data_IF_536772929247
#
_entry.id   IF_536772929247
#
_cell.length_a   1.000
_cell.length_b   1.000
_cell.length_c   1.000
_cell.angle_alpha   90.00
_cell.angle_beta   90.00
_cell.angle_gamma   90.00
#
_symmetry.space_group_name_H-M   'P 1'
#
loop_
_entity.id
_entity.type
_entity.pdbx_description
1 polymer ?
#
# COMPACT_ATOMS: atom_id res chain seq x y z
N UNK A 1 17.47 32.82 -0.15
CA UNK A 1 18.39 32.48 -1.51
C UNK A 1 18.06 34.39 -2.44
N UNK A 2 19.16 35.38 -1.53
CA UNK A 2 19.00 36.45 -2.08
C UNK A 2 19.32 36.50 -3.86
N UNK A 3 20.66 35.91 -3.91
CA UNK A 3 20.78 36.05 -5.66
C UNK A 3 19.17 35.34 -6.55
N UNK A 4 18.36 34.80 -6.13
CA UNK A 4 17.42 34.11 -6.50
C UNK A 4 16.43 35.24 -7.18
N UNK A 5 16.12 35.99 -5.99
CA UNK A 5 14.90 37.21 -6.17
C UNK A 5 15.10 38.26 -6.84
N UNK A 6 14.08 38.59 -7.73
CA UNK A 6 14.17 39.39 -8.43
C UNK A 6 14.24 41.02 -7.20
N UNK A 7 14.82 41.89 -8.05
CA UNK A 7 15.74 43.58 -7.11
C UNK A 7 14.33 43.90 -7.15
N UNK A 8 13.27 43.99 -7.33
CA UNK A 8 12.14 44.62 -7.10
C UNK A 8 11.75 44.37 -6.45
N UNK A 9 10.89 42.62 -5.65
CA UNK A 9 11.07 42.62 -4.33
C UNK A 9 11.61 42.69 -3.40
N UNK A 10 13.10 42.52 -3.59
CA UNK A 10 14.03 43.18 -1.91
C UNK A 10 13.86 44.66 -1.67
N UNK A 11 13.91 45.45 -2.79
CA UNK A 11 13.59 46.91 -2.68
C UNK A 11 12.08 46.92 -1.59
N UNK A 12 10.93 46.41 -2.21
CA UNK A 12 9.89 46.79 -1.06
C UNK A 12 9.62 45.88 -0.24
N UNK A 13 10.57 45.44 0.10
CA UNK A 13 11.04 44.66 2.22
C UNK A 13 11.68 46.19 2.80
N UNK A 14 12.49 46.41 1.81
CA UNK A 14 13.38 47.77 2.43
C UNK A 14 12.66 48.55 2.89
N UNK A 15 11.67 49.23 4.04
CA UNK A 15 11.21 50.27 4.59
C UNK A 15 12.14 51.09 4.95
N UNK A 16 11.65 52.58 5.37
CA UNK A 16 12.05 53.78 5.13
C UNK A 16 12.59 53.48 6.81
N UNK A 17 12.52 52.63 7.64
CA UNK A 17 13.12 52.64 9.33
C UNK A 17 14.30 51.43 8.56
N UNK A 18 14.70 50.87 7.59
CA UNK A 18 15.40 49.82 7.76
C UNK A 18 16.86 50.05 7.81
N UNK A 19 17.72 50.03 8.77
CA UNK A 19 18.77 50.62 9.28
C UNK A 19 20.17 49.30 8.95
N UNK A 20 19.77 48.39 8.90
CA UNK A 20 21.00 46.76 8.56
C UNK A 20 20.29 45.91 7.87
N UNK A 21 20.49 45.68 6.75
CA UNK A 21 20.40 44.16 5.73
C UNK A 21 21.44 43.61 5.35
N UNK A 22 21.00 42.23 5.61
CA UNK A 22 21.90 41.05 5.33
C UNK A 22 21.13 40.38 4.17
N UNK A 23 22.10 40.12 3.33
CA UNK A 23 21.28 39.99 2.15
C UNK A 23 22.40 38.44 1.66
N UNK A 24 21.85 36.94 2.17
CA UNK A 24 22.52 35.64 1.71
C UNK A 24 22.00 35.27 0.21
N UNK A 25 22.65 35.27 -0.44
CA UNK A 25 22.76 34.15 -1.74
C UNK A 25 24.21 33.74 -2.79
N UNK A 26 24.06 33.36 -3.71
CA UNK A 26 25.24 32.85 -4.32
C UNK A 26 24.81 33.45 -6.45
N UNK A 27 25.31 34.28 -6.67
CA UNK A 27 25.15 35.04 -7.69
C UNK A 27 25.72 33.83 -8.86
N UNK A 28 26.07 32.86 -8.53
CA UNK A 28 26.93 31.82 -9.38
C UNK A 28 25.99 30.77 -9.56
N UNK A 29 25.17 30.59 -9.05
CA UNK A 29 24.19 29.74 -8.81
C UNK A 29 22.46 30.62 -9.54
N UNK A 30 21.41 30.37 -9.76
CA UNK A 30 19.92 30.43 -10.59
C UNK A 30 19.89 31.79 -10.17
N UNK A 31 19.60 32.77 -11.15
CA UNK A 31 19.23 34.21 -11.40
C UNK A 31 17.44 34.26 -11.13
N UNK A 32 17.03 35.34 -10.84
CA UNK A 32 15.68 35.64 -10.71
C UNK A 32 14.72 34.94 -12.31
N UNK A 33 14.36 34.36 -12.50
CA UNK A 33 13.37 34.14 -13.67
C UNK A 33 12.13 35.01 -13.98
N UNK A 34 12.36 35.95 -14.47
CA UNK A 34 10.88 37.04 -14.51
C UNK A 34 10.37 36.24 -15.70
N UNK A 35 8.85 36.57 -15.82
CA UNK A 35 8.13 36.08 -16.79
C UNK A 35 7.62 36.34 -18.07
N UNK A 36 8.13 37.39 -18.23
CA UNK A 36 8.94 37.79 -19.73
C UNK A 36 10.15 37.56 -20.14
N UNK A 37 10.09 36.89 -20.69
CA UNK A 37 12.08 36.87 -21.15
C UNK A 37 12.61 37.80 -21.67
N UNK A 38 11.71 38.57 -22.74
CA UNK A 38 12.46 39.28 -23.17
C UNK A 38 13.27 40.95 -22.76
N UNK A 39 12.34 41.00 -21.44
CA UNK A 39 13.18 41.87 -20.22
C UNK A 39 14.32 41.47 -19.27
N UNK A 40 14.42 40.14 -19.90
CA UNK A 40 16.07 39.52 -19.64
C UNK A 40 17.24 40.04 -20.45
N UNK A 41 16.59 39.68 -21.64
CA UNK A 41 17.77 40.15 -22.61
C UNK A 41 17.64 41.81 -22.97
N UNK A 42 17.00 42.57 -22.94
CA UNK A 42 16.46 44.09 -23.14
C UNK A 42 17.43 44.88 -21.75
N UNK A 43 17.09 44.45 -20.64
CA UNK A 43 16.67 45.06 -19.35
C UNK A 43 17.55 44.52 -18.12
N UNK A 44 17.99 43.09 -18.55
CA UNK A 44 19.17 43.00 -17.37
C UNK A 44 17.82 42.61 -16.19
N UNK A 45 16.78 42.29 -16.43
CA UNK A 45 16.14 41.99 -15.56
C UNK A 45 15.98 40.92 -14.29
N UNK A 46 16.92 40.09 -14.84
CA UNK A 46 17.24 38.14 -13.90
C UNK A 46 18.76 39.33 -13.44
N UNK A 47 19.23 39.88 -13.42
CA UNK A 47 19.91 40.57 -12.48
C UNK A 47 19.30 40.62 -10.75
N UNK A 48 19.79 40.04 -9.70
CA UNK A 48 19.66 40.08 -8.47
C UNK A 48 20.09 41.65 -8.16
N UNK A 49 19.43 41.97 -6.75
CA UNK A 49 20.14 43.14 -5.98
C UNK A 49 21.49 42.58 -5.48
N UNK A 50 21.43 41.60 -4.54
CA UNK A 50 22.49 40.92 -4.48
C UNK A 50 23.90 40.95 -5.72
N UNK A 51 23.42 40.52 -7.09
CA UNK A 51 24.82 40.16 -8.24
C UNK A 51 25.06 41.60 -8.28
N UNK A 52 23.75 42.82 -8.45
CA UNK A 52 24.26 44.08 -9.06
C UNK A 52 25.25 44.79 -7.88
N UNK A 53 24.74 44.12 -6.25
CA UNK A 53 25.92 44.79 -5.34
C UNK A 53 27.10 44.41 -5.45
N UNK A 54 27.41 42.99 -5.71
CA UNK A 54 28.87 42.80 -6.06
C UNK A 54 29.17 43.20 -7.37
N UNK A 55 28.85 43.08 -8.61
CA UNK A 55 29.54 44.18 -9.33
C UNK A 55 29.62 45.52 -9.21
N UNK A 56 29.25 46.16 -8.49
CA UNK A 56 29.20 47.69 -8.25
C UNK A 56 30.38 47.78 -7.11
N UNK A 57 31.17 46.52 -6.83
CA UNK A 57 32.38 46.80 -5.75
C UNK A 57 31.61 46.41 -4.24
N UNK A 58 30.53 46.24 -4.01
CA UNK A 58 30.29 45.85 -2.45
C UNK A 58 31.08 44.98 -2.31
N UNK A 59 31.53 44.61 -0.74
CA UNK A 59 32.49 43.75 -0.62
C UNK A 59 31.42 42.85 -0.27
N UNK A 60 32.20 41.19 -0.75
CA UNK A 60 30.82 39.96 -0.59
C UNK A 60 31.57 38.91 0.48
N UNK A 61 31.52 38.48 1.41
CA UNK A 61 32.51 37.59 2.27
C UNK A 61 31.79 36.49 1.22
N UNK A 62 32.74 35.32 1.38
CA UNK A 62 32.42 34.53 0.56
C UNK A 62 32.84 33.37 1.32
N UNK A 63 31.88 32.37 1.61
CA UNK A 63 32.13 31.14 2.25
C UNK A 63 33.29 29.99 1.39
N UNK A 64 34.40 29.34 1.54
CA UNK A 64 34.85 29.03 0.72
C UNK A 64 35.24 27.03 1.38
N UNK A 65 34.35 26.85 2.25
CA UNK A 65 34.92 25.92 2.72
C UNK A 65 33.46 25.21 2.13
N UNK A 66 32.82 23.89 1.69
CA UNK A 66 31.85 23.27 1.52
C UNK A 66 32.17 21.46 2.34
N UNK A 67 30.73 21.05 2.80
CA UNK A 67 30.24 20.16 3.46
C UNK A 67 29.42 18.87 3.32
N UNK A 68 28.70 19.59 1.90
CA UNK A 68 28.01 18.75 1.73
C UNK A 68 28.55 17.66 0.57
N UNK A 69 29.57 17.46 -0.56
CA UNK A 69 29.37 17.08 -1.69
C UNK A 69 31.09 15.98 -1.29
N UNK A 70 31.40 14.82 -1.73
CA UNK A 70 32.70 14.35 -2.06
C UNK A 70 33.36 15.20 -3.07
N UNK A 71 34.59 15.38 -2.75
CA UNK A 71 35.52 16.29 -3.40
C UNK A 71 35.98 15.76 -4.80
N UNK A 72 35.09 14.97 -5.59
CA UNK A 72 35.43 13.98 -6.86
C UNK A 72 34.05 15.10 -7.13
N UNK A 73 33.08 15.08 -6.57
CA UNK A 73 31.79 16.46 -7.20
C UNK A 73 32.06 17.61 -7.20
N UNK A 74 32.95 18.21 -6.06
CA UNK A 74 33.47 19.26 -6.11
C UNK A 74 34.15 19.86 -7.17
N UNK A 75 34.94 18.59 -7.82
CA UNK A 75 35.97 19.05 -8.46
C UNK A 75 35.40 19.22 -9.82
N UNK A 76 34.13 19.00 -10.17
CA UNK A 76 33.35 19.11 -11.69
C UNK A 76 32.98 20.87 -11.68
N UNK A 77 32.86 21.51 -10.37
CA UNK A 77 32.19 23.10 -10.47
C UNK A 77 33.67 23.87 -9.93
N UNK A 78 34.65 23.50 -9.31
CA UNK A 78 35.86 24.07 -9.18
C UNK A 78 36.94 23.52 -10.30
N UNK A 79 37.66 24.15 -11.21
CA UNK A 79 37.27 25.92 -11.43
C UNK A 79 36.05 26.09 -12.71
N UNK A 80 35.45 25.33 -12.63
CA UNK A 80 34.45 25.57 -14.32
C UNK A 80 33.59 26.70 -13.75
N UNK A 81 33.17 26.81 -12.42
CA UNK A 81 31.97 27.83 -12.09
C UNK A 81 32.54 28.94 -10.48
N UNK A 82 33.40 27.67 -9.72
CA UNK A 82 34.13 29.28 -8.64
C UNK A 82 35.67 29.06 -8.92
N UNK A 83 36.57 29.66 -8.37
CA UNK A 83 37.33 29.43 -8.75
C UNK A 83 38.51 29.35 -7.39
N UNK A 84 37.72 28.97 -6.05
CA UNK A 84 38.36 28.64 -5.02
C UNK A 84 36.93 27.92 -4.31
N UNK A 85 36.79 26.42 -4.16
CA UNK A 85 36.51 26.03 -2.65
C UNK A 85 36.93 24.73 -2.35
N UNK A 86 36.92 25.07 -0.98
CA UNK A 86 37.79 23.82 -0.31
C UNK A 86 36.85 23.15 0.40
N UNK A 87 36.70 21.72 0.05
CA UNK A 87 36.26 20.54 1.01
C UNK A 87 36.80 20.57 2.54
N UNK A 88 35.61 20.20 3.27
CA UNK A 88 35.95 19.84 4.83
C UNK A 88 35.92 18.28 4.50
N UNK A 89 36.82 18.32 5.77
CA UNK A 89 37.87 16.60 6.13
C UNK A 89 35.62 15.55 6.18
N UNK A 90 35.20 16.25 6.74
CA UNK A 90 33.49 15.77 6.90
C UNK A 90 33.44 14.82 5.31
N UNK A 91 33.48 15.05 3.98
CA UNK A 91 33.04 15.18 3.48
C UNK A 91 33.65 14.01 2.26
N UNK A 92 35.21 13.43 3.42
CA UNK A 92 36.22 12.43 2.80
C UNK A 92 36.05 11.09 3.51
N UNK A 93 36.20 9.73 2.56
CA UNK A 93 35.98 8.44 3.34
C UNK A 93 34.89 7.88 3.31
N UNK A 94 33.78 8.98 2.78
CA UNK A 94 32.22 8.28 2.50
C UNK A 94 32.19 6.99 2.18
N UNK A 95 31.27 6.05 2.77
CA UNK A 95 31.16 4.93 2.44
C UNK A 95 30.52 5.01 0.38
N UNK A 96 31.20 3.71 -0.28
CA UNK A 96 30.67 3.68 -1.47
C UNK A 96 29.01 3.46 -1.88
N UNK A 97 28.75 4.16 -2.69
CA UNK A 97 27.05 3.35 -2.96
C UNK A 97 27.12 1.63 -3.68
N UNK A 98 26.62 1.35 -2.71
CA UNK A 98 26.16 0.00 -2.78
C UNK A 98 25.33 -0.35 -4.00
N UNK A 99 26.25 -1.76 -4.62
CA UNK A 99 26.09 -2.43 -5.91
C UNK A 99 26.43 -1.48 -7.14
N UNK A 100 26.83 -0.39 -7.69
CA UNK A 100 27.61 0.00 -8.48
C UNK A 100 28.71 0.34 -8.48
N UNK A 101 29.51 0.07 -9.67
CA UNK A 101 30.60 0.25 -9.04
C UNK A 101 31.80 1.54 -9.14
N UNK A 102 30.94 3.07 -8.99
CA UNK A 102 31.53 4.36 -9.04
C UNK A 102 30.31 5.13 -8.22
N UNK A 103 30.69 6.14 -7.31
CA UNK A 103 29.85 6.98 -6.58
C UNK A 103 29.96 8.04 -7.62
N UNK A 104 30.87 8.65 -8.64
CA UNK A 104 30.46 9.61 -9.71
C UNK A 104 30.21 8.74 -10.86
N UNK A 105 29.16 8.94 -11.95
CA UNK A 105 29.72 8.44 -13.40
C UNK A 105 28.70 9.34 -13.93
N UNK A 106 28.83 9.47 -15.85
CA UNK A 106 28.24 10.16 -16.42
C UNK A 106 28.00 8.64 -17.77
N UNK A 107 26.72 8.37 -17.09
CA UNK A 107 26.46 7.66 -18.95
C UNK A 107 25.72 7.96 -19.86
N UNK A 108 27.18 8.10 -20.72
CA UNK A 108 26.83 9.00 -22.16
C UNK A 108 25.97 8.04 -23.61
N UNK A 109 25.32 8.96 -23.90
CA UNK A 109 24.28 8.49 -25.04
C UNK A 109 24.23 9.43 -25.94
N UNK A 110 23.75 8.62 -27.32
CA UNK A 110 23.33 9.86 -28.56
C UNK A 110 21.84 9.39 -28.91
N UNK A 111 21.38 8.55 -28.11
CA UNK A 111 19.66 8.84 -28.29
C UNK A 111 18.69 9.81 -28.31
N UNK A 112 18.12 10.21 -29.43
CA UNK A 112 17.32 11.51 -29.90
C UNK A 112 16.34 12.21 -28.77
N UNK A 113 15.99 12.92 -28.62
CA UNK A 113 15.18 13.68 -27.79
C UNK A 113 13.57 13.98 -28.44
N UNK A 114 12.59 13.92 -27.93
CA UNK A 114 11.47 14.42 -28.44
C UNK A 114 11.21 15.87 -27.86
N UNK A 115 9.87 16.56 -29.07
CA UNK A 115 9.86 17.91 -28.26
C UNK A 115 8.60 17.71 -28.46
N UNK A 116 7.81 17.79 -27.59
CA UNK A 116 6.48 18.05 -27.12
C UNK A 116 5.96 19.31 -27.33
N UNK A 117 5.11 19.32 -28.72
CA UNK A 117 4.76 20.25 -29.49
C UNK A 117 3.24 21.40 -28.74
N UNK A 118 2.96 20.36 -28.02
CA UNK A 118 1.95 21.49 -26.81
C UNK A 118 2.66 21.91 -25.53
N UNK A 119 3.90 22.00 -25.39
CA UNK A 119 4.55 22.45 -23.92
C UNK A 119 5.70 23.24 -24.10
N UNK A 120 6.68 23.78 -25.36
CA UNK A 120 7.90 23.54 -25.38
C UNK A 120 8.81 23.21 -24.59
N UNK A 121 8.53 21.96 -24.27
CA UNK A 121 9.56 20.76 -23.51
C UNK A 121 10.20 19.60 -24.22
N UNK A 122 11.38 19.49 -24.03
CA UNK A 122 11.90 18.18 -24.16
C UNK A 122 11.72 17.00 -23.37
N UNK A 123 11.77 15.69 -24.38
CA UNK A 123 12.00 15.00 -23.55
C UNK A 123 12.76 13.54 -24.00
N UNK A 124 13.45 12.73 -23.51
CA UNK A 124 14.14 11.74 -23.45
C UNK A 124 13.67 10.65 -22.71
N UNK A 125 12.96 9.51 -24.03
CA UNK A 125 12.67 8.24 -23.86
C UNK A 125 13.59 7.46 -23.44
N UNK A 126 14.50 7.39 -23.42
CA UNK A 126 15.35 6.99 -23.41
C UNK A 126 16.25 6.68 -21.75
N UNK A 127 16.91 8.24 -21.28
CA UNK A 127 16.56 8.88 -20.41
C UNK A 127 15.88 8.48 -19.01
N UNK A 128 14.94 8.72 -19.58
CA UNK A 128 13.94 8.18 -18.53
C UNK A 128 13.08 6.90 -18.33
N UNK A 129 13.65 5.78 -19.25
CA UNK A 129 13.40 4.79 -18.64
C UNK A 129 15.25 3.94 -17.92
N UNK A 130 16.14 4.41 -18.00
CA UNK A 130 17.05 4.58 -17.64
C UNK A 130 16.83 4.89 -15.99
N UNK A 131 16.86 6.33 -15.71
CA UNK A 131 16.79 7.00 -14.76
C UNK A 131 15.49 6.46 -13.50
N UNK A 132 14.79 5.84 -14.01
CA UNK A 132 13.43 4.93 -12.85
C UNK A 132 14.04 3.39 -12.59
N UNK A 133 14.62 3.12 -13.92
CA UNK A 133 15.10 1.61 -13.59
C UNK A 133 16.66 1.71 -12.66
N UNK A 134 17.59 2.59 -12.89
CA UNK A 134 18.35 2.88 -11.97
C UNK A 134 17.87 2.89 -10.37
N UNK A 135 17.37 4.24 -10.43
CA UNK A 135 16.29 4.31 -9.06
C UNK A 135 15.86 2.74 -8.42
N UNK A 136 15.32 1.83 -9.22
CA UNK A 136 14.86 0.68 -8.81
C UNK A 136 15.86 -0.13 -8.56
N UNK A 137 16.75 0.25 -8.82
CA UNK A 137 18.15 -0.88 -8.60
C UNK A 137 18.58 -0.81 -7.45
N UNK A 138 18.83 1.22 -7.39
CA UNK A 138 18.77 1.27 -5.45
C UNK A 138 18.22 1.06 -4.38
N UNK A 139 17.01 1.50 -4.95
CA UNK A 139 16.18 0.94 -3.83
C UNK A 139 16.06 -0.95 -3.50
N UNK A 140 16.42 -1.66 -4.28
CA UNK A 140 16.48 -2.68 -4.27
C UNK A 140 18.03 -3.24 -3.42
N UNK A 141 18.94 -2.23 -3.29
CA UNK A 141 20.44 -2.28 -2.80
C UNK A 141 20.37 -2.45 -1.43
N UNK A 142 18.57 -1.83 -0.96
CA UNK A 142 18.68 -0.88 0.25
C UNK A 142 18.33 0.25 0.56
N UNK A 143 18.73 0.91 0.00
CA UNK A 143 18.39 2.44 -0.18
C UNK A 143 17.11 2.87 -0.06
N UNK A 144 16.35 3.76 1.10
CA UNK A 144 15.39 4.19 0.57
C UNK A 144 15.11 5.12 -0.04
N UNK A 145 13.72 5.55 0.08
CA UNK A 145 13.15 6.68 -0.78
C UNK A 145 13.61 7.58 -1.00
N UNK A 146 13.55 8.13 0.45
CA UNK A 146 14.17 9.75 0.87
C UNK A 146 15.64 9.55 0.39
N UNK A 147 16.15 8.64 0.30
CA UNK A 147 17.43 8.86 -0.09
C UNK A 147 17.71 9.33 -1.43
N UNK A 148 17.05 8.92 -2.20
CA UNK A 148 17.16 9.30 -3.94
C UNK A 148 15.81 9.97 -4.61
N UNK A 149 16.73 11.04 -5.30
CA UNK A 149 15.97 12.27 -5.64
C UNK A 149 16.89 11.95 -7.70
N UNK A 150 15.54 11.75 -8.67
CA UNK A 150 15.79 11.98 -9.72
C UNK A 150 15.45 13.53 -10.38
N UNK A 151 16.45 14.02 -10.73
CA UNK A 151 16.10 15.55 -11.41
C UNK A 151 16.33 15.16 -13.20
N UNK A 152 15.38 16.11 -13.28
CA UNK A 152 15.93 16.47 -14.74
C UNK A 152 15.58 17.81 -15.02
N UNK A 153 16.18 18.30 -16.49
CA UNK A 153 16.49 19.64 -17.15
C UNK A 153 15.45 20.18 -17.19
N UNK A 154 14.13 19.19 -17.93
CA UNK A 154 13.17 20.10 -18.07
C UNK A 154 11.43 19.32 -17.32
N UNK A 155 10.63 20.06 -17.22
CA UNK A 155 9.48 19.96 -16.42
C UNK A 155 8.86 18.32 -17.46
N UNK A 156 8.83 18.65 -18.88
CA UNK A 156 8.07 17.58 -19.66
C UNK A 156 9.08 16.26 -19.21
N UNK A 157 10.07 16.18 -19.06
CA UNK A 157 10.79 14.84 -18.88
C UNK A 157 10.35 14.22 -17.19
N UNK A 158 10.38 15.56 -16.27
CA UNK A 158 9.60 14.63 -15.03
C UNK A 158 8.52 14.19 -14.89
N UNK A 159 7.35 14.52 -16.27
CA UNK A 159 6.36 14.81 -16.31
C UNK A 159 6.20 12.91 -16.85
N UNK A 160 7.44 12.78 -18.13
CA UNK A 160 7.81 11.36 -18.37
C UNK A 160 8.25 10.00 -17.55
N UNK A 161 9.14 10.70 -16.80
CA UNK A 161 9.86 10.08 -15.41
C UNK A 161 8.70 9.33 -14.40
N UNK A 162 7.73 10.48 -13.90
CA UNK A 162 6.63 10.30 -13.05
C UNK A 162 6.03 9.16 -13.68
N UNK A 163 5.62 8.65 -15.07
CA UNK A 163 4.77 8.38 -15.75
C UNK A 163 5.07 6.71 -15.86
N UNK A 164 6.41 7.09 -16.56
CA UNK A 164 7.49 5.72 -16.47
C UNK A 164 7.88 4.65 -14.77
N UNK A 165 8.06 5.54 -13.44
CA UNK A 165 7.91 5.45 -12.42
C UNK A 165 6.72 4.29 -11.82
N UNK A 166 5.46 5.03 -12.40
CA UNK A 166 3.95 4.35 -12.34
C UNK A 166 3.88 3.40 -12.75
N UNK A 167 4.56 2.51 -13.91
CA UNK A 167 4.71 2.08 -15.09
C UNK A 167 5.22 0.80 -14.12
N UNK A 168 6.65 0.49 -13.49
CA UNK A 168 7.81 -0.09 -13.24
C UNK A 168 7.09 -0.05 -11.76
N UNK A 169 6.63 0.83 -11.27
CA UNK A 169 6.63 0.82 -9.57
C UNK A 169 5.48 1.19 -9.14
N UNK A 170 4.81 -0.01 -9.76
CA UNK A 170 2.98 0.17 -9.52
C UNK A 170 2.93 0.20 -8.07
N UNK A 171 2.17 1.09 -6.86
CA UNK A 171 2.42 1.15 -5.74
C UNK A 171 3.88 0.46 -5.01
N UNK A 172 4.74 1.21 -5.59
CA UNK A 172 5.91 1.47 -5.34
C UNK A 172 5.96 2.38 -4.40
N UNK A 173 7.30 3.17 -3.50
CA UNK A 173 7.44 4.10 -3.08
C UNK A 173 7.61 5.49 -3.53
N UNK A 174 7.18 6.34 -2.84
CA UNK A 174 6.98 7.44 -3.36
C UNK A 174 8.18 8.11 -3.49
N UNK A 175 8.92 8.16 -4.57
CA UNK A 175 10.30 8.65 -5.05
C UNK A 175 10.67 9.82 -5.53
N UNK A 176 10.85 11.08 -5.12
CA UNK A 176 10.87 12.40 -5.60
C UNK A 176 11.74 12.47 -6.83
N UNK A 177 10.46 13.37 -7.56
CA UNK A 177 11.45 13.52 -9.20
C UNK A 177 10.85 15.13 -9.06
N UNK A 178 12.00 15.71 -9.46
CA UNK A 178 11.34 17.31 -9.65
C UNK A 178 13.07 17.57 -10.77
N UNK A 179 12.30 19.05 -11.16
CA UNK A 179 13.41 19.33 -12.05
C UNK A 179 14.65 20.25 -11.13
N UNK A 180 15.65 20.38 -12.24
CA UNK A 180 17.10 21.35 -11.29
C UNK A 180 16.39 22.44 -10.83
N UNK A 181 15.59 23.31 -11.02
CA UNK A 181 15.20 24.71 -10.74
C UNK A 181 14.64 24.41 -9.53
N UNK A 182 13.37 23.58 -9.29
CA UNK A 182 12.46 23.42 -7.85
C UNK A 182 13.36 23.08 -7.03
N UNK A 183 14.96 22.60 -7.10
CA UNK A 183 15.25 21.87 -6.49
C UNK A 183 16.16 22.47 -5.52
N UNK A 184 16.23 23.68 -5.84
CA UNK A 184 17.13 24.64 -5.35
C UNK A 184 17.43 24.95 -4.34
N UNK A 185 18.48 24.87 -3.08
CA UNK A 185 18.54 24.91 -2.00
C UNK A 185 18.89 23.64 -1.38
N UNK A 186 18.26 22.52 -1.98
CA UNK A 186 17.79 21.19 -1.15
C UNK A 186 19.42 20.20 -1.68
N UNK A 187 19.25 19.28 -0.78
CA UNK A 187 20.07 18.66 -1.59
C UNK A 187 20.10 16.26 -0.92
N UNK A 188 20.25 15.54 -1.51
CA UNK A 188 19.89 14.18 -1.47
C UNK A 188 21.07 13.52 -1.10
N UNK A 189 21.07 12.24 -0.87
CA UNK A 189 22.21 11.08 -0.80
C UNK A 189 22.49 10.80 -1.89
N UNK A 190 21.55 10.59 -2.54
CA UNK A 190 22.01 10.26 -4.17
C UNK A 190 21.10 10.94 -4.84
N UNK A 191 21.88 11.33 -6.13
CA UNK A 191 20.84 12.07 -7.07
C UNK A 191 21.35 12.01 -8.40
N UNK A 192 20.01 11.32 -9.60
CA UNK A 192 20.17 10.39 -10.47
C UNK A 192 19.84 11.85 -11.72
N UNK A 193 20.86 12.25 -12.34
CA UNK A 193 20.38 13.95 -13.11
C UNK A 193 20.25 13.33 -14.53
N UNK A 194 18.63 13.20 -15.33
CA UNK A 194 18.44 13.23 -16.65
C UNK A 194 19.23 14.61 -17.39
N UNK A 195 19.86 15.06 -18.38
CA UNK A 195 19.98 15.97 -19.54
C UNK A 195 19.34 16.13 -20.18
N UNK A 196 18.40 15.25 -20.89
CA UNK A 196 17.57 14.89 -22.07
C UNK A 196 18.06 15.60 -23.46
N UNK A 197 19.10 16.50 -23.34
CA UNK A 197 19.21 16.99 -24.82
C UNK A 197 20.13 15.95 -25.59
N UNK A 198 19.60 16.19 -26.65
CA UNK A 198 20.39 15.40 -28.10
C UNK A 198 19.45 15.33 -28.83
N UNK A 199 20.20 16.03 -29.94
CA UNK A 199 19.40 16.53 -31.19
C UNK A 199 21.02 16.97 -31.91
N UNK A 200 20.41 17.24 -33.39
CA UNK A 200 21.39 17.17 -34.94
C UNK A 200 21.55 18.37 -34.73
N UNK A 201 21.03 19.73 -34.30
CA UNK A 201 20.59 20.88 -34.29
C UNK A 201 21.99 21.85 -32.87
N UNK A 202 22.54 20.41 -32.09
CA UNK A 202 23.47 21.28 -31.04
C UNK A 202 23.05 21.84 -29.75
N UNK A 203 21.17 22.12 -30.26
CA UNK A 203 20.95 22.91 -29.22
C UNK A 203 20.74 22.12 -27.83
N UNK A 204 21.55 22.80 -26.97
CA UNK A 204 21.51 22.44 -24.99
C UNK A 204 20.56 23.48 -24.37
N UNK A 205 20.20 24.33 -24.95
CA UNK A 205 19.21 25.05 -24.20
C UNK A 205 19.27 25.35 -22.81
N UNK A 206 18.69 24.76 -21.70
CA UNK A 206 18.97 25.02 -19.94
C UNK A 206 20.30 24.70 -19.86
N UNK A 207 20.99 23.97 -21.01
CA UNK A 207 22.51 23.52 -20.09
C UNK A 207 23.58 24.58 -20.76
N UNK A 208 23.41 25.36 -21.06
CA UNK A 208 24.09 26.24 -21.84
C UNK A 208 24.72 27.38 -20.76
N UNK A 209 23.01 27.63 -19.40
CA UNK A 209 23.54 28.88 -18.95
C UNK A 209 24.70 27.78 -17.32
N UNK A 210 25.14 28.36 -17.21
CA UNK A 210 26.60 27.63 -16.32
C UNK A 210 25.81 27.78 -14.89
N UNK A 211 24.98 28.83 -14.41
CA UNK A 211 24.65 28.71 -13.26
C UNK A 211 23.71 27.61 -12.83
N UNK A 212 23.11 26.92 -13.84
CA UNK A 212 22.08 25.94 -13.97
C UNK A 212 23.01 24.95 -13.94
N UNK A 213 24.04 24.30 -14.54
CA UNK A 213 25.11 23.01 -14.45
C UNK A 213 25.56 23.03 -13.06
N UNK A 214 25.77 24.25 -12.48
CA UNK A 214 26.13 24.76 -10.93
C UNK A 214 25.19 23.78 -10.74
N UNK A 215 23.91 24.54 -10.33
CA UNK A 215 22.88 23.62 -9.36
C UNK A 215 23.02 22.27 -9.31
N UNK A 216 22.59 21.68 -10.90
CA UNK A 216 22.59 20.26 -10.99
C UNK A 216 23.45 19.13 -10.76
N UNK A 217 24.80 20.14 -10.87
CA UNK A 217 25.93 19.10 -10.53
C UNK A 217 26.10 19.15 -8.73
N UNK A 218 25.84 19.87 -8.14
CA UNK A 218 25.82 20.55 -6.51
C UNK A 218 24.85 19.51 -5.86
N UNK A 219 23.82 19.32 -6.09
CA UNK A 219 22.63 18.54 -5.07
C UNK A 219 23.10 17.15 -4.44
N UNK A 220 24.40 16.52 -4.76
CA UNK A 220 24.34 14.95 -4.13
C UNK A 220 25.13 15.33 -3.57
N UNK A 221 24.94 14.47 -2.49
CA UNK A 221 25.90 14.14 -1.09
C UNK A 221 27.35 12.89 -1.45
N UNK A 222 26.39 11.99 -1.30
CA UNK A 222 27.19 10.65 -1.56
C UNK A 222 27.62 9.96 -2.93
N UNK A 223 26.28 9.78 -3.92
CA UNK A 223 26.54 9.31 -5.28
C UNK A 223 25.85 10.73 -6.27
N UNK A 224 26.41 10.63 -7.50
CA UNK A 224 26.05 11.21 -8.21
C UNK A 224 26.68 10.39 -10.04
N UNK A 225 25.02 10.13 -10.31
CA UNK A 225 24.66 9.58 -11.78
C UNK A 225 23.92 10.60 -12.75
N UNK A 226 25.00 10.49 -13.66
CA UNK A 226 24.27 11.41 -15.03
C UNK A 226 24.11 11.01 -16.14
N UNK A 227 22.86 11.57 -16.97
CA UNK A 227 22.24 10.26 -18.04
C UNK A 227 22.26 11.74 -18.96
N UNK A 228 22.90 11.60 -19.98
CA UNK A 228 22.92 12.43 -21.06
C UNK A 228 24.20 12.49 -22.37
N UNK A 229 24.00 13.55 -23.40
CA UNK A 229 24.83 13.44 -24.56
C UNK A 229 25.92 13.95 -23.95
N UNK A 230 27.04 13.52 -23.90
CA UNK A 230 28.05 14.77 -23.19
C UNK A 230 28.91 14.95 -24.52
N UNK A 231 28.86 14.28 -25.74
CA UNK A 231 29.51 14.79 -26.76
C UNK A 231 29.18 16.07 -27.24
N UNK A 232 27.85 15.94 -27.58
CA UNK A 232 26.94 16.96 -28.01
C UNK A 232 27.21 18.47 -27.15
N UNK A 233 27.14 18.09 -25.51
CA UNK A 233 27.31 19.22 -24.44
C UNK A 233 28.78 19.95 -24.36
N UNK A 234 29.82 19.19 -24.55
CA UNK A 234 31.23 19.84 -24.98
C UNK A 234 31.26 20.37 -26.07
N UNK A 235 30.66 20.09 -27.33
CA UNK A 235 31.18 20.55 -28.46
C UNK A 235 30.07 22.37 -28.32
N UNK A 236 29.18 22.04 -27.65
CA UNK A 236 27.98 23.17 -28.08
C UNK A 236 28.33 24.43 -26.57
N UNK A 237 28.74 24.08 -25.60
CA UNK A 237 29.33 25.08 -24.25
C UNK A 237 30.65 25.10 -23.95
N UNK A 238 30.67 26.46 -22.82
CA UNK A 238 32.00 26.50 -22.30
C UNK A 238 32.71 25.28 -21.10
N UNK A 239 31.35 24.88 -20.21
CA UNK A 239 31.63 24.76 -19.35
C UNK A 239 31.50 23.20 -19.46
N UNK A 240 31.17 22.33 -20.36
CA UNK A 240 30.89 20.78 -20.19
C UNK A 240 32.28 20.24 -21.12
N UNK A 241 33.31 20.90 -21.49
CA UNK A 241 34.48 20.50 -22.07
C UNK A 241 35.58 20.59 -20.40
N UNK A 242 35.33 21.21 -19.68
CA UNK A 242 35.81 20.97 -18.24
C UNK A 242 35.29 20.09 -17.62
N UNK A 243 34.06 19.59 -17.21
CA UNK A 243 33.35 18.95 -16.95
C UNK A 243 34.20 17.13 -17.34
N UNK A 244 34.10 17.51 -19.14
CA UNK A 244 34.34 16.35 -19.64
C UNK A 244 35.80 15.82 -19.20
N UNK A 245 37.08 16.43 -18.51
CA UNK A 245 38.24 16.53 -18.36
C UNK A 245 37.84 15.70 -17.03
N UNK A 246 37.53 16.50 -16.29
CA UNK A 246 37.35 16.01 -14.66
C UNK A 246 36.61 14.70 -14.13
N UNK A 247 35.47 14.17 -15.07
CA UNK A 247 34.87 12.92 -15.12
C UNK A 247 36.12 11.78 -15.60
N UNK A 248 36.53 12.34 -17.19
CA UNK A 248 37.86 11.67 -17.19
C UNK A 248 38.98 11.00 -16.30
N UNK A 249 39.07 12.17 -15.74
CA UNK A 249 40.59 12.25 -14.77
C UNK A 249 39.86 11.01 -13.76
N UNK A 250 38.91 11.24 -13.31
CA UNK A 250 38.37 10.17 -12.20
C UNK A 250 37.42 8.91 -12.71
N UNK A 251 37.94 8.27 -14.33
CA UNK A 251 37.35 7.82 -15.03
C UNK A 251 35.66 7.38 -14.70
N UNK A 252 35.11 8.13 -14.64
CA UNK A 252 33.59 8.28 -14.51
C UNK A 252 32.67 8.92 -15.76
N UNK A 253 33.48 8.87 -16.98
CA UNK A 253 32.28 8.49 -17.88
C UNK A 253 32.56 7.33 -18.96
N UNK A 254 31.54 6.98 -19.72
CA UNK A 254 31.23 5.79 -20.45
C UNK A 254 30.16 5.73 -21.08
N UNK A 255 30.23 4.84 -21.82
CA UNK A 255 28.52 4.36 -22.41
C UNK A 255 27.69 3.63 -21.27
N UNK A 256 28.12 3.37 -20.36
CA UNK A 256 27.66 2.10 -19.29
C UNK A 256 27.89 2.28 -17.85
N UNK A 257 27.08 2.07 -17.41
CA UNK A 257 27.44 1.89 -15.84
C UNK A 257 27.56 0.56 -15.61
N UNK A 258 28.71 0.33 -14.74
CA UNK A 258 28.80 -0.87 -13.73
C UNK A 258 28.06 -1.31 -12.49
N UNK A 259 27.44 -2.47 -12.80
CA UNK A 259 26.99 -2.57 -11.83
C UNK A 259 26.95 -4.43 -11.21
N UNK A 260 27.40 -4.85 -10.25
CA UNK A 260 27.71 -5.51 -9.22
C UNK A 260 26.92 -6.03 -8.15
N UNK A 261 26.95 -7.46 -8.04
CA UNK A 261 26.01 -8.19 -6.79
C UNK A 261 26.72 -7.81 -5.45
N UNK A 262 26.68 -7.59 -4.52
CA UNK A 262 26.73 -7.31 -3.13
C UNK A 262 27.10 -8.51 -2.46
N UNK A 263 26.52 -10.08 -3.02
CA UNK A 263 26.64 -11.56 -2.52
C UNK A 263 27.61 -11.96 -3.39
N UNK A 264 27.89 -11.25 -5.09
CA UNK A 264 28.80 -12.30 -5.64
C UNK A 264 29.46 -11.10 -6.34
N UNK A 265 30.26 -10.13 -5.52
CA UNK A 265 31.52 -9.39 -6.10
C UNK A 265 31.50 -9.91 -7.76
N UNK A 266 31.96 -10.49 -7.82
CA UNK A 266 32.71 -11.34 -9.29
C UNK A 266 31.80 -11.08 -10.68
N UNK A 267 30.21 -11.00 -10.19
CA UNK A 267 29.30 -11.05 -11.27
C UNK A 267 28.89 -9.42 -11.38
N UNK A 268 30.08 -8.95 -12.25
CA UNK A 268 29.98 -7.40 -12.91
C UNK A 268 29.26 -7.37 -14.15
N UNK A 269 28.12 -6.59 -14.07
CA UNK A 269 27.64 -6.35 -15.73
C UNK A 269 27.37 -4.88 -15.96
N UNK A 270 28.04 -4.35 -17.19
CA UNK A 270 27.78 -2.67 -18.19
C UNK A 270 26.64 -2.91 -18.59
N UNK A 271 25.73 -2.05 -17.80
CA UNK A 271 24.52 -1.38 -18.20
C UNK A 271 24.85 -0.54 -18.85
N UNK A 272 24.55 -0.47 -20.42
CA UNK A 272 23.98 0.47 -21.09
C UNK A 272 22.82 0.32 -21.25
N UNK A 273 21.74 -0.18 -21.67
CA UNK A 273 20.04 0.08 -21.64
C UNK A 273 19.40 -0.55 -20.41
N UNK A 274 18.07 0.16 -20.56
CA UNK A 274 17.00 0.07 -19.27
C UNK A 274 16.77 -1.20 -19.55
N UNK A 275 16.84 -2.07 -20.52
CA UNK A 275 15.76 -3.20 -20.07
C UNK A 275 17.24 -4.11 -19.68
N UNK A 276 18.93 -4.41 -20.20
CA UNK A 276 19.93 -4.83 -19.40
C UNK A 276 19.63 -4.56 -17.71
N UNK A 277 19.36 -3.77 -16.69
CA UNK A 277 18.62 -3.82 -15.33
C UNK A 277 17.60 -5.14 -15.19
N UNK A 278 17.09 -5.61 -16.19
CA UNK A 278 16.22 -6.99 -15.75
C UNK A 278 16.78 -8.12 -15.36
N UNK A 279 18.57 -8.15 -15.78
CA UNK A 279 19.53 -8.98 -15.42
C UNK A 279 19.80 -8.78 -14.08
N UNK A 280 19.17 -8.18 -13.22
CA UNK A 280 19.50 -7.53 -11.89
C UNK A 280 17.98 -7.65 -11.51
N UNK A 281 17.14 -8.88 -11.24
CA UNK A 281 15.98 -8.74 -10.99
C UNK A 281 15.51 -8.12 -9.66
N UNK A 282 15.98 -9.10 -8.43
CA UNK A 282 15.83 -8.54 -6.99
C UNK A 282 17.20 -7.43 -6.68
N UNK A 283 17.74 -7.16 -7.47
CA UNK A 283 19.03 -6.31 -6.81
C UNK A 283 20.64 -7.01 -6.96
N UNK A 284 20.13 -8.17 -7.01
CA UNK A 284 21.65 -9.39 -7.19
C UNK A 284 22.08 -10.05 -8.53
N UNK A 285 22.43 -11.03 -8.67
CA UNK A 285 23.41 -11.65 -9.45
C UNK A 285 21.35 -12.37 -10.17
N UNK A 286 21.61 -13.20 -10.82
CA UNK A 286 20.93 -14.28 -11.66
C UNK A 286 20.93 -15.79 -11.26
N UNK A 287 21.67 -15.87 -10.39
CA UNK A 287 21.83 -16.67 -9.40
C UNK A 287 20.83 -17.14 -8.46
N UNK A 288 19.81 -17.85 -8.14
CA UNK A 288 19.09 -18.29 -7.21
C UNK A 288 19.83 -17.91 -5.65
N UNK A 289 18.67 -17.57 -5.07
CA UNK A 289 19.52 -17.52 -3.27
C UNK A 289 19.61 -19.00 -2.82
N UNK A 290 20.24 -19.26 -2.55
CA UNK A 290 20.97 -20.40 -1.42
C UNK A 290 20.67 -20.49 -0.31
N UNK A 291 20.04 -19.50 0.47
CA UNK A 291 20.12 -19.27 2.04
C UNK A 291 18.78 -20.13 1.86
N UNK A 292 18.84 -20.87 3.06
CA UNK A 292 17.70 -21.84 3.87
C UNK A 292 16.78 -20.34 4.57
N UNK A 293 15.57 -20.73 4.58
CA UNK A 293 14.67 -19.96 4.90
C UNK A 293 13.91 -20.57 6.34
N UNK A 294 13.49 -19.95 7.36
CA UNK A 294 13.36 -20.14 8.74
C UNK A 294 12.70 -21.58 8.69
N UNK A 295 11.65 -21.49 8.02
CA UNK A 295 11.22 -22.82 8.10
C UNK A 295 11.48 -23.75 7.19
N UNK A 296 12.41 -24.13 6.77
CA UNK A 296 13.72 -25.00 6.30
C UNK A 296 13.27 -25.10 4.90
N UNK A 297 12.38 -24.36 4.41
CA UNK A 297 12.31 -24.05 2.64
C UNK A 297 13.84 -23.54 2.12
N UNK A 298 14.24 -23.36 0.75
CA UNK A 298 15.19 -22.95 0.05
C UNK A 298 14.72 -21.60 -0.42
N UNK A 299 14.83 -20.36 -0.68
CA UNK A 299 14.39 -19.17 -0.91
C UNK A 299 14.12 -19.26 -1.92
N UNK A 300 12.93 -18.72 -3.39
CA UNK A 300 12.99 -19.04 -4.46
C UNK A 300 13.39 -17.78 -5.48
N UNK A 301 13.59 -17.05 -4.33
CA UNK A 301 14.41 -15.85 -5.20
C UNK A 301 14.99 -16.08 -6.18
N UNK A 302 15.93 -14.57 -6.99
CA UNK A 302 16.97 -14.91 -7.47
C UNK A 302 17.96 -14.06 -6.07
N UNK A 303 19.48 -14.01 -6.10
CA UNK A 303 20.14 -13.25 -5.38
C UNK A 303 19.62 -12.02 -4.89
N UNK A 304 19.71 -11.55 -3.82
CA UNK A 304 18.98 -10.28 -2.95
C UNK A 304 20.02 -9.55 -2.07
N UNK A 305 20.14 -8.46 -1.60
CA UNK A 305 20.72 -8.15 -0.59
C UNK A 305 19.75 -7.38 0.49
N UNK A 306 18.49 -7.05 0.06
CA UNK A 306 18.18 -6.23 0.85
C UNK A 306 17.12 -6.90 2.12
N UNK A 307 17.02 -8.17 2.30
CA UNK A 307 16.64 -8.88 3.31
C UNK A 307 17.79 -10.48 3.55
N UNK A 308 18.51 -10.07 4.06
CA UNK A 308 19.47 -11.12 4.25
C UNK A 308 19.03 -12.33 4.60
N UNK A 309 18.32 -12.09 5.81
CA UNK A 309 17.86 -12.84 7.12
C UNK A 309 16.13 -13.47 6.55
N UNK A 310 15.83 -13.05 5.36
CA UNK A 310 14.21 -13.14 4.94
C UNK A 310 13.53 -13.38 6.08
N UNK A 311 13.25 -12.49 6.78
CA UNK A 311 12.26 -12.14 7.80
C UNK A 311 11.18 -11.40 7.26
N UNK A 312 11.58 -10.71 6.43
CA UNK A 312 10.59 -9.43 6.23
C UNK A 312 10.09 -9.66 4.67
N UNK A 313 10.54 -9.30 3.36
CA UNK A 313 10.19 -9.26 2.78
C UNK A 313 10.22 -10.74 1.36
N UNK A 314 11.37 -11.60 1.85
CA UNK A 314 11.12 -12.59 0.90
C UNK A 314 10.68 -14.16 1.36
N UNK A 315 9.18 -14.20 1.90
CA UNK A 315 8.87 -14.73 3.09
C UNK A 315 8.75 -16.23 2.30
N UNK A 316 8.03 -17.37 2.83
CA UNK A 316 8.18 -18.08 2.19
C UNK A 316 6.78 -18.71 1.56
N UNK A 317 6.60 -18.93 0.09
CA UNK A 317 5.98 -19.31 -0.89
C UNK A 317 5.21 -20.39 -0.77
N UNK A 318 6.05 -21.49 -0.53
CA UNK A 318 6.23 -23.45 -0.79
C UNK A 318 4.66 -23.67 -0.14
N UNK A 319 4.03 -24.88 -0.28
CA UNK A 319 3.17 -25.71 0.69
C UNK A 319 3.60 -25.61 1.70
N UNK A 320 2.82 -25.61 2.74
CA UNK A 320 3.17 -26.13 4.16
C UNK A 320 3.16 -27.52 4.67
N UNK A 321 4.37 -28.09 4.51
CA UNK A 321 5.15 -29.34 5.16
C UNK A 321 4.45 -29.36 6.33
N UNK A 322 4.36 -28.44 7.30
CA UNK A 322 4.08 -29.24 8.79
C UNK A 322 2.81 -29.89 9.01
N UNK A 323 2.34 -30.50 9.59
CA UNK A 323 1.42 -31.80 10.17
C UNK A 323 0.89 -31.49 11.63
N UNK A 324 -0.49 -31.30 11.96
CA UNK A 324 -0.91 -30.87 13.17
C UNK A 324 -0.50 -32.50 13.82
N UNK A 325 -1.13 -32.11 15.29
CA UNK A 325 -1.06 -33.42 16.47
C UNK A 325 -1.50 -34.98 16.06
N UNK A 326 -2.38 -35.02 15.03
CA UNK A 326 -2.76 -36.43 14.48
C UNK A 326 -2.64 -36.39 12.76
N UNK A 327 -0.91 -35.68 12.50
CA UNK A 327 -0.75 -36.25 11.30
C UNK A 327 -1.59 -35.99 10.27
N UNK A 328 -2.30 -34.74 10.04
CA UNK A 328 -3.17 -33.96 9.28
C UNK A 328 -2.14 -32.79 8.23
N UNK A 329 -1.98 -32.75 6.90
CA UNK A 329 -1.27 -31.59 6.18
C UNK A 329 -1.46 -30.37 6.40
N UNK A 330 -0.82 -29.79 6.28
CA UNK A 330 -1.67 -28.01 6.63
C UNK A 330 -1.88 -27.50 5.55
N UNK A 331 -3.41 -27.23 5.13
CA UNK A 331 -3.69 -26.36 3.58
C UNK A 331 -2.88 -25.44 3.55
N UNK A 332 -2.35 -24.62 4.29
CA UNK A 332 -2.01 -23.05 3.84
C UNK A 332 -0.47 -23.12 3.62
N UNK A 333 -0.28 -22.07 2.92
CA UNK A 333 1.07 -21.83 2.68
C UNK A 333 1.90 -21.44 3.47
N UNK A 334 3.65 -21.68 3.53
CA UNK A 334 4.38 -22.08 4.62
C UNK A 334 4.36 -20.83 5.51
N UNK A 335 4.33 -19.63 4.96
CA UNK A 335 4.31 -18.49 5.12
C UNK A 335 3.47 -17.66 6.33
N UNK A 336 2.29 -18.66 6.44
CA UNK A 336 1.48 -18.45 7.42
C UNK A 336 1.38 -19.34 8.66
N UNK A 337 1.31 -18.77 9.61
CA UNK A 337 1.15 -18.86 11.16
C UNK A 337 -0.16 -20.54 10.49
N UNK A 338 0.24 -21.49 10.78
CA UNK A 338 -0.23 -22.98 10.65
C UNK A 338 -1.95 -22.51 11.11
N UNK A 339 -3.23 -22.57 10.79
CA UNK A 339 -4.37 -22.49 11.50
C UNK A 339 -5.24 -23.19 12.09
N UNK A 340 -5.88 -23.85 13.38
CA UNK A 340 -6.12 -24.46 13.50
C UNK A 340 -6.35 -25.93 12.70
N UNK A 341 -6.70 -26.90 12.83
CA UNK A 341 -6.66 -28.72 12.12
C UNK A 341 -8.08 -28.54 12.03
N UNK A 342 -8.88 -28.04 10.78
CA UNK A 342 -10.42 -28.23 10.71
C UNK A 342 -10.71 -29.57 10.03
N UNK A 343 -9.91 -30.29 9.81
CA UNK A 343 -10.49 -31.88 9.36
C UNK A 343 -11.13 -32.51 10.22
N UNK A 344 -12.79 -32.66 9.80
CA UNK A 344 -13.48 -33.64 10.60
C UNK A 344 -12.50 -34.89 11.03
N UNK A 345 -12.60 -35.20 12.59
CA UNK A 345 -12.01 -36.81 12.70
C UNK A 345 -13.32 -37.02 14.61
N UNK A 346 -13.26 -37.97 14.29
CA UNK A 346 -14.09 -38.92 15.21
C UNK A 346 -13.34 -38.60 16.84
N UNK A 347 -14.01 -37.82 17.96
CA UNK A 347 -13.57 -37.68 18.65
C UNK A 347 -14.33 -38.46 19.95
N UNK A 348 -13.65 -39.34 20.71
CA UNK A 348 -14.03 -39.77 21.96
C UNK A 348 -14.38 -39.01 22.76
N UNK A 349 -15.80 -39.03 23.65
CA UNK A 349 -16.25 -37.79 24.90
C UNK A 349 -15.80 -38.54 25.58
N UNK A 350 -15.71 -38.15 26.67
CA UNK A 350 -15.98 -38.15 28.68
C UNK A 350 -17.03 -39.47 28.79
N UNK A 351 -18.46 -39.13 27.62
CA UNK A 351 -18.94 -40.08 28.38
C UNK A 351 -19.31 -41.54 27.20
N UNK A 352 -17.98 -41.59 26.90
CA UNK A 352 -18.06 -42.77 26.09
C UNK A 352 -18.37 -42.72 24.66
N UNK A 353 -19.20 -41.67 24.18
CA UNK A 353 -19.58 -41.74 22.84
C UNK A 353 -18.74 -40.99 21.70
N UNK A 354 -18.97 -40.71 20.50
CA UNK A 354 -17.69 -40.68 19.25
C UNK A 354 -18.92 -39.44 18.64
N UNK A 355 -18.41 -38.47 18.61
CA UNK A 355 -18.52 -37.11 17.97
C UNK A 355 -17.71 -36.76 16.75
N UNK A 356 -18.54 -36.20 15.60
CA UNK A 356 -17.93 -35.73 14.51
C UNK A 356 -17.47 -34.47 14.51
N UNK A 357 -16.06 -33.82 14.79
CA UNK A 357 -15.51 -32.60 14.92
C UNK A 357 -14.75 -31.83 14.48
N UNK A 358 -13.95 -30.98 14.22
CA UNK A 358 -12.78 -30.42 13.77
C UNK A 358 -11.60 -30.78 14.55
N UNK A 359 -10.65 -31.70 14.39
CA UNK A 359 -9.56 -31.92 14.16
C UNK A 359 -8.82 -31.49 15.69
N UNK A 360 -9.00 -29.86 15.54
CA UNK A 360 -8.03 -28.72 16.53
C UNK A 360 -9.03 -29.18 17.69
N UNK A 361 -10.36 -29.32 17.90
CA UNK A 361 -11.26 -28.45 19.03
C UNK A 361 -10.91 -29.95 19.76
N UNK A 362 -11.24 -29.27 21.29
CA UNK A 362 -10.55 -30.42 22.66
C UNK A 362 -12.11 -31.04 22.50
N UNK A 363 -12.02 -32.43 22.68
CA UNK A 363 -13.28 -33.33 23.21
C UNK A 363 -13.70 -32.80 24.29
N UNK A 364 -13.00 -32.33 25.41
CA UNK A 364 -14.09 -31.64 26.61
C UNK A 364 -14.90 -30.38 26.06
N UNK A 365 -14.80 -30.11 25.50
CA UNK A 365 -15.72 -28.74 24.65
C UNK A 365 -16.85 -29.34 23.87
N UNK A 366 -17.17 -30.50 22.87
CA UNK A 366 -17.75 -31.01 22.57
C UNK A 366 -18.82 -31.46 23.55
N UNK A 367 -20.36 -31.25 23.10
CA UNK A 367 -21.68 -31.27 23.09
C UNK A 367 -21.69 -32.94 22.59
N UNK A 368 -21.76 -33.98 22.99
CA UNK A 368 -22.42 -35.32 23.08
C UNK A 368 -23.81 -35.04 22.08
N UNK A 369 -24.03 -35.19 21.37
CA UNK A 369 -25.23 -35.39 20.42
C UNK A 369 -25.87 -36.94 19.63
N UNK A 370 -25.26 -37.47 20.18
CA UNK A 370 -26.18 -38.87 20.88
C UNK A 370 -27.07 -39.01 21.50
N UNK A 371 -28.22 -39.54 21.40
CA UNK A 371 -30.09 -39.61 21.68
C UNK A 371 -29.53 -40.69 22.70
N UNK A 372 -30.17 -40.15 23.75
CA UNK A 372 -30.28 -41.26 25.47
C UNK A 372 -31.86 -41.31 25.95
N UNK A 373 -31.96 -42.20 26.74
CA UNK A 373 -33.39 -41.83 26.68
C UNK A 373 -33.47 -41.57 28.32
N UNK A 374 -34.27 -40.36 28.71
CA UNK A 374 -34.09 -39.54 29.78
C UNK A 374 -35.48 -39.86 30.67
N UNK A 375 -36.15 -39.49 32.05
CA UNK A 375 -36.97 -39.06 32.29
C UNK A 375 -37.35 -37.79 32.21
N UNK A 376 -38.48 -36.98 31.55
CA UNK A 376 -38.37 -35.84 31.24
C UNK A 376 -38.84 -34.89 32.44
N UNK A 377 -38.12 -33.70 33.17
CA UNK A 377 -38.19 -33.21 34.71
C UNK A 377 -39.76 -32.30 34.58
N UNK A 378 -40.52 -32.34 35.69
CA UNK A 378 -41.63 -32.04 35.89
C UNK A 378 -43.11 -32.71 35.18
N UNK A 379 -42.98 -33.42 34.13
CA UNK A 379 -43.90 -34.74 33.99
C UNK A 379 -43.79 -35.89 33.99
N UNK A 380 -42.47 -36.09 34.54
CA UNK A 380 -42.14 -37.73 34.63
C UNK A 380 -42.72 -38.85 33.59
N UNK A 381 -43.01 -38.74 32.24
CA UNK A 381 -42.67 -39.34 31.36
C UNK A 381 -41.12 -39.59 30.53
N UNK A 382 -41.26 -40.69 29.97
CA UNK A 382 -39.88 -41.00 28.94
C UNK A 382 -40.07 -40.45 27.68
N UNK A 383 -38.87 -39.93 27.23
CA UNK A 383 -38.27 -39.47 26.07
C UNK A 383 -36.97 -39.15 25.97
N UNK A 384 -35.92 -38.81 24.62
CA UNK A 384 -35.37 -38.96 24.10
C UNK A 384 -34.32 -37.32 24.82
N UNK A 385 -33.27 -37.28 24.89
CA UNK A 385 -32.19 -36.24 24.99
C UNK A 385 -30.97 -36.31 24.15
N UNK A 386 -29.82 -35.46 23.63
CA UNK A 386 -28.76 -35.69 23.65
C UNK A 386 -27.77 -35.78 24.99
N UNK A 387 -27.22 -36.76 24.74
CA UNK A 387 -26.17 -37.21 26.19
C UNK A 387 -25.49 -36.13 26.63
N UNK A 388 -24.85 -34.58 26.05
CA UNK A 388 -24.34 -33.80 26.72
C UNK A 388 -26.01 -32.69 26.91
N UNK A 389 -26.78 -32.80 26.68
CA UNK A 389 -27.69 -31.57 26.79
C UNK A 389 -28.16 -32.08 28.34
N UNK A 390 -28.86 -31.08 28.89
CA UNK A 390 -29.10 -31.42 30.02
C UNK A 390 -30.56 -31.46 30.50
N UNK A 391 -31.07 -32.21 31.05
CA UNK A 391 -32.96 -32.76 31.04
C UNK A 391 -34.08 -31.38 30.96
N UNK A 392 -33.78 -30.18 31.24
CA UNK A 392 -34.35 -29.31 30.88
C UNK A 392 -34.20 -28.90 29.98
N UNK A 393 -33.03 -28.76 29.46
CA UNK A 393 -32.45 -28.58 27.20
C UNK A 393 -33.34 -29.25 26.93
N UNK A 394 -33.52 -30.76 26.80
CA UNK A 394 -34.59 -31.80 26.17
C UNK A 394 -35.75 -31.34 26.21
N UNK A 395 -36.47 -31.04 27.09
CA UNK A 395 -37.62 -30.15 27.72
C UNK A 395 -38.00 -29.49 26.61
N UNK A 396 -37.47 -28.61 26.31
CA UNK A 396 -37.48 -26.96 25.73
C UNK A 396 -37.43 -27.49 24.25
N UNK A 397 -36.42 -28.69 23.88
CA UNK A 397 -36.57 -28.83 22.24
C UNK A 397 -37.48 -29.83 21.93
N UNK A 398 -37.44 -31.02 22.21
CA UNK A 398 -38.31 -31.78 21.77
C UNK A 398 -39.92 -31.86 22.34
N UNK A 399 -40.10 -31.28 23.33
CA UNK A 399 -41.28 -30.92 24.28
C UNK A 399 -41.73 -32.76 24.80
N UNK A 400 -42.35 -33.52 25.69
CA UNK A 400 -43.02 -34.71 26.08
C UNK A 400 -44.26 -35.15 25.07
N UNK A 401 -44.01 -36.07 24.17
CA UNK A 401 -45.08 -36.90 23.48
C UNK A 401 -46.39 -37.21 23.84
N UNK A 402 -46.09 -37.14 25.11
CA UNK A 402 -47.19 -37.61 25.83
C UNK A 402 -48.65 -36.60 25.90
N UNK A 403 -49.83 -37.50 25.89
CA UNK A 403 -50.86 -36.43 25.96
C UNK A 403 -51.47 -35.68 27.61
N UNK A 404 -51.75 -34.85 27.75
CA UNK A 404 -52.05 -34.07 29.17
C UNK A 404 -52.93 -35.13 29.85
N UNK A 405 -53.36 -35.79 30.72
CA UNK A 405 -54.19 -36.49 31.05
C UNK A 405 -55.41 -35.79 32.54
N UNK A 406 -54.97 -34.37 32.44
CA UNK A 406 -55.52 -33.73 32.90
C UNK A 406 -57.24 -33.42 32.53
N UNK A 407 -58.26 -33.19 33.46
CA UNK A 407 -59.86 -32.64 32.80
C UNK A 407 -59.83 -31.55 32.68
N UNK A 408 -60.43 -30.90 32.08
CA UNK A 408 -60.92 -29.64 31.51
C UNK A 408 -61.76 -28.96 32.68
N UNK A 409 -61.86 -27.96 32.81
CA UNK A 409 -63.01 -27.55 33.89
C UNK A 409 -64.55 -27.96 33.65
N UNK A 410 -64.75 -28.09 32.56
CA UNK A 410 -65.85 -28.96 31.47
C UNK A 410 -66.12 -30.46 31.82
N UNK A 411 -65.31 -30.07 32.39
CA UNK A 411 -64.86 -32.55 32.74
C UNK A 411 -64.72 -33.11 31.59
N UNK A 412 -64.08 -32.62 30.53
CA UNK A 412 -63.76 -33.46 29.30
C UNK A 412 -62.25 -33.37 28.91
N UNK A 413 -61.56 -34.47 28.54
CA UNK A 413 -59.67 -34.60 28.69
C UNK A 413 -59.06 -33.42 28.03
N UNK A 414 -58.61 -33.43 28.04
CA UNK A 414 -57.31 -31.85 28.09
C UNK A 414 -56.98 -32.33 26.49
N UNK A 415 -56.51 -32.89 25.70
CA UNK A 415 -55.70 -33.95 25.09
C UNK A 415 -54.62 -32.95 23.87
N UNK A 416 -54.12 -31.80 24.90
CA UNK A 416 -53.29 -31.20 24.78
C UNK A 416 -51.70 -32.13 24.94
N UNK A 417 -50.13 -31.86 24.29
CA UNK A 417 -49.07 -32.69 24.55
C UNK A 417 -48.70 -32.04 25.67
N UNK A 418 -48.69 -32.79 26.64
CA UNK A 418 -47.95 -32.62 28.22
C UNK A 418 -47.10 -31.27 28.29
N UNK A 419 -46.43 -31.35 27.68
CA UNK A 419 -45.44 -30.41 27.65
C UNK A 419 -46.09 -28.90 27.55
N UNK A 420 -47.19 -28.69 27.26
CA UNK A 420 -47.80 -27.68 26.80
C UNK A 420 -48.92 -26.97 28.25
N UNK A 421 -48.81 -27.97 28.81
CA UNK A 421 -49.50 -27.95 30.24
C UNK A 421 -49.80 -26.41 30.74
N UNK A 422 -49.04 -25.30 30.64
CA UNK A 422 -49.53 -23.77 30.82
C UNK A 422 -51.09 -23.81 29.89
N UNK A 423 -51.45 -24.34 28.95
CA UNK A 423 -52.47 -23.67 28.35
C UNK A 423 -53.89 -24.88 28.71
N UNK A 424 -53.98 -25.68 29.58
CA UNK A 424 -55.23 -26.80 29.57
C UNK A 424 -56.59 -25.37 30.52
N UNK A 425 -56.18 -24.27 30.21
CA UNK A 425 -57.40 -23.63 30.53
C UNK A 425 -58.25 -23.41 28.84
N UNK A 426 -57.75 -23.56 28.16
CA UNK A 426 -58.30 -23.24 26.51
C UNK A 426 -59.26 -23.80 26.29
N UNK A 427 -60.39 -23.30 25.25
CA UNK A 427 -61.64 -23.97 24.72
C UNK A 427 -61.68 -25.40 24.37
N UNK A 428 -62.69 -26.03 25.00
CA UNK A 428 -63.14 -27.05 24.81
C UNK A 428 -64.05 -27.43 23.71
N UNK A 429 -63.34 -28.04 22.87
CA UNK A 429 -63.65 -28.27 21.56
C UNK A 429 -64.29 -29.79 21.43
N UNK A 430 -65.01 -30.02 22.28
CA UNK A 430 -65.51 -31.79 22.20
C UNK A 430 -66.94 -31.08 21.68
N UNK A 431 -67.61 -31.83 20.91
CA UNK A 431 -69.19 -31.72 20.35
C UNK A 431 -69.98 -31.72 21.65
N UNK A 432 -70.86 -31.14 21.63
CA UNK A 432 -72.25 -31.29 22.90
C UNK A 432 -73.53 -30.98 22.40
N UNK A 433 -74.52 -31.86 22.90
CA UNK A 433 -75.88 -31.40 22.26
C UNK A 433 -76.04 -30.58 23.08
N UNK A 434 -77.15 -29.65 22.53
CA UNK A 434 -77.52 -28.73 23.63
C UNK A 434 -79.58 -28.14 23.17
N UNK A 435 -80.00 -29.04 23.89
CA UNK A 435 -81.38 -28.47 23.45
C UNK A 435 -81.76 -26.68 23.71
N UNK A 436 -82.77 -26.86 22.33
CA UNK A 436 -82.74 -24.88 22.27
C UNK A 436 -84.32 -24.88 22.62
N UNK A 437 -84.54 -23.50 23.38
CA UNK A 437 -86.04 -23.09 24.30
C UNK A 437 -87.18 -23.74 22.42
N UNK A 438 -86.60 -24.12 21.62
CA UNK A 438 -88.10 -23.85 20.52
C UNK A 438 -88.20 -25.48 20.19
N UNK A 439 -87.40 -26.25 21.44
CA UNK A 439 -87.79 -27.95 21.16
C UNK A 439 -86.68 -28.71 20.33
N UNK A 440 -85.92 -28.11 19.53
CA UNK A 440 -84.89 -28.97 18.69
C UNK A 440 -83.90 -28.62 19.59
N UNK A 441 -82.81 -30.00 18.98
CA UNK A 441 -81.06 -29.88 19.74
C UNK A 441 -80.55 -29.57 18.38
N UNK A 442 -79.18 -29.39 18.78
CA UNK A 442 -78.37 -28.61 18.28
C UNK A 442 -76.56 -28.98 18.37
N UNK A 443 -76.18 -29.76 17.64
CA UNK A 443 -74.99 -30.53 17.94
C UNK A 443 -73.62 -29.09 18.14
N UNK A 444 -72.72 -28.72 18.75
CA UNK A 444 -72.30 -27.45 18.75
C UNK A 444 -71.21 -27.95 19.75
N UNK A 445 -69.99 -26.83 19.50
CA UNK A 445 -68.75 -27.37 20.21
C UNK A 445 -68.84 -26.86 21.60
N UNK A 446 -68.43 -27.98 22.81
CA UNK A 446 -67.89 -27.24 24.35
C UNK A 446 -68.32 -25.80 24.72
N UNK A 447 -67.07 -25.09 24.00
CA UNK A 447 -66.79 -23.95 24.19
C UNK A 447 -66.94 -23.28 24.98
N UNK A 448 -66.72 -23.68 26.31
CA UNK A 448 -66.79 -22.91 27.68
C UNK A 448 -65.58 -22.36 27.53
N UNK A 449 -65.31 -21.01 27.61
CA UNK A 449 -64.63 -20.09 27.97
C UNK A 449 -65.03 -19.35 29.09
N UNK A 450 -63.83 -19.31 30.47
CA UNK A 450 -64.08 -18.51 31.21
C UNK A 450 -63.42 -17.03 30.95
N UNK A 451 -63.99 -15.91 30.84
CA UNK A 451 -65.38 -15.42 31.57
C UNK A 451 -66.54 -15.47 30.55
N UNK A 452 -67.47 -15.53 31.16
CA UNK A 452 -68.97 -15.51 30.78
C UNK A 452 -69.42 -14.29 30.10
N UNK A 453 -68.63 -13.94 29.30
CA UNK A 453 -69.81 -12.25 28.91
C UNK A 453 -69.94 -12.38 27.32
N UNK A 454 -69.92 -13.61 26.21
CA UNK A 454 -69.97 -13.60 25.09
C UNK A 454 -71.10 -14.92 24.90
N UNK A 455 -72.21 -14.66 25.28
CA UNK A 455 -73.38 -15.95 24.70
C UNK A 455 -73.53 -15.52 23.06
N UNK A 456 -72.89 -16.20 22.39
CA UNK A 456 -73.68 -16.14 21.29
C UNK A 456 -74.86 -16.89 20.91
N UNK A 457 -75.99 -15.69 20.52
CA UNK A 457 -77.36 -16.85 20.50
C UNK A 457 -77.52 -17.92 19.65
N UNK A 458 -77.04 -19.02 19.81
CA UNK A 458 -77.49 -20.50 18.91
C UNK A 458 -79.37 -19.72 18.59
N UNK A 459 -79.19 -19.75 17.16
CA UNK A 459 -80.58 -19.52 16.36
C UNK A 459 -81.06 -21.33 15.96
N UNK A 460 -82.52 -21.60 15.86
CA UNK A 460 -82.68 -22.28 15.31
C UNK A 460 -82.95 -21.91 13.80
N UNK A 461 -82.81 -23.19 13.04
CA UNK A 461 -82.91 -22.74 11.48
C UNK A 461 -83.67 -23.76 10.98
N UNK A 462 -84.37 -24.54 11.85
CA UNK A 462 -85.67 -25.14 11.33
C UNK A 462 -86.82 -24.46 11.01
N UNK A 463 -87.05 -24.77 9.90
CA UNK A 463 -88.12 -24.10 9.02
C UNK A 463 -90.25 -24.51 10.06
N UNK A 464 -90.24 -24.04 9.86
CA UNK A 464 -91.66 -24.64 10.70
C UNK A 464 -92.94 -23.88 9.75
N UNK A 465 -93.20 -24.58 9.05
CA UNK A 465 -95.05 -24.82 8.60
C UNK A 465 -96.06 -23.66 9.46
N UNK A 466 -96.66 -22.68 9.18
CA UNK A 466 -97.77 -22.09 10.15
C UNK A 466 -98.86 -21.37 9.10
N UNK A 467 -100.02 -22.82 9.40
CA UNK A 467 -101.14 -22.01 8.37
C UNK A 467 -101.42 -20.70 9.08
N UNK A 468 -101.37 -19.91 8.32
CA UNK A 468 -102.66 -18.38 8.47
C UNK A 468 -103.89 -18.71 8.84
N UNK A 469 -104.45 -17.86 9.26
CA UNK A 469 -106.14 -17.64 9.81
C UNK A 469 -106.80 -17.20 7.88
N UNK A 470 -105.92 -16.95 7.13
CA UNK A 470 -106.61 -17.16 6.07
C UNK A 470 -107.02 -18.41 5.39
N UNK A 471 -106.51 -19.53 5.34
CA UNK A 471 -106.66 -20.61 5.02
C UNK A 471 -105.32 -21.04 4.46
N UNK A 472 -104.13 -20.32 4.14
CA UNK A 472 -102.72 -20.56 3.29
C UNK A 472 -101.77 -21.30 4.80
N UNK A 473 -101.37 -22.08 3.72
CA UNK A 473 -99.85 -22.46 4.46
C UNK A 473 -98.60 -21.80 4.91
#
# INVERSE_FOLDING_TARGET
>A
EAAEVLESHIVTALSSQCQHVILIGDHKQLKPNPAVHRLCQKFNFDMSLFERMVKNGLNCYQLDVQHRMRPEFASLIVPAVYDQLSNHCSTENRPNILGVNHNLYFVNHNHHEEQLVELVSHVNKYEADYVVKLAKYLLLQGYQPQDITILATYSGQVRRILKVKDQFLPRGPDLRVSTVDDFQGEENKIIILSLVRSNNEGKIGFLKTENRVCVALSRARDGLFIIGNMDMLAENSQIWPKVKERLLQHNALGDSLGLYCQNHPETMSMIREANTFDSRPEGGCQRMCEVALQCGHPCKFHCHSRDPDHENQYMCSMKCERVCKRNHPCPELCRTPCPPCKRLVDHELPCGHVEKSACSKDPLELMCTTEVSCTMPGCGHEGTRYCGETEMQARWRIGCPELCKKLLTCTHPCGLQCHITSRCNALCMVQVVKDLECGHSLTTECNNVFPVEKKAKLVCMVQIVRDLECGHS
#
